data_IF_240104775596
#
_entry.id   IF_240104775596
#
_cell.length_a   1.000
_cell.length_b   1.000
_cell.length_c   1.000
_cell.angle_alpha   90.00
_cell.angle_beta   90.00
_cell.angle_gamma   90.00
#
_symmetry.space_group_name_H-M   'P 1'
#
loop_
_entity.id
_entity.type
_entity.pdbx_description
1 polymer ?
#
# COMPACT_ATOMS: atom_id res chain seq x y z
N UNK A 1 -19.28 -5.60 2.34
CA UNK A 1 -19.40 -4.52 2.64
C UNK A 1 -20.84 -3.96 2.12
N UNK A 2 -21.64 -3.75 3.46
CA UNK A 2 -22.79 -3.64 3.01
C UNK A 2 -23.54 -1.68 2.86
N UNK A 3 -22.65 -1.14 2.95
CA UNK A 3 -23.22 0.51 2.43
C UNK A 3 -23.01 0.89 0.56
N UNK A 4 -23.34 1.38 0.89
CA UNK A 4 -23.57 2.07 -1.04
C UNK A 4 -21.99 2.74 -0.87
N UNK A 5 -21.13 2.45 -2.03
CA UNK A 5 -19.74 2.77 -1.81
C UNK A 5 -19.90 4.10 -2.52
N UNK A 6 -18.61 4.79 -1.76
CA UNK A 6 -18.63 6.17 -2.43
C UNK A 6 -16.91 6.06 -3.06
N UNK A 7 -16.86 6.79 -4.16
CA UNK A 7 -15.25 6.71 -4.72
C UNK A 7 -13.90 7.03 -3.90
N UNK A 8 -14.26 8.07 -3.00
CA UNK A 8 -13.37 8.50 -2.00
C UNK A 8 -12.26 7.52 -0.87
N UNK A 9 -13.44 6.13 -0.54
CA UNK A 9 -12.71 5.72 0.26
C UNK A 9 -12.23 4.41 -0.76
N UNK A 10 -12.97 4.12 -1.79
CA UNK A 10 -12.20 3.36 -2.70
C UNK A 10 -11.10 3.41 -3.46
N UNK A 11 -10.85 4.76 -3.85
CA UNK A 11 -10.05 5.11 -4.71
C UNK A 11 -8.60 5.03 -4.18
N UNK A 12 -8.15 4.91 -2.74
CA UNK A 12 -6.79 4.62 -2.11
C UNK A 12 -6.66 3.41 -2.15
N UNK A 13 -8.19 2.43 -1.87
CA UNK A 13 -7.42 0.59 -1.97
C UNK A 13 -7.43 0.47 -3.34
N UNK A 14 -8.39 1.06 -4.50
CA UNK A 14 -7.77 0.50 -5.85
C UNK A 14 -6.45 1.28 -6.08
N UNK A 15 -5.95 2.29 -5.80
CA UNK A 15 -4.99 2.04 -6.16
C UNK A 15 -3.78 1.84 -5.51
N UNK A 16 -3.81 1.16 -4.29
CA UNK A 16 -2.73 0.55 -3.55
C UNK A 16 -2.58 -1.28 -4.25
N UNK A 17 -4.11 -1.86 -5.05
CA UNK A 17 -4.53 -3.04 -5.75
C UNK A 17 -3.69 -2.89 -6.96
N UNK A 18 -3.17 -1.71 -7.69
CA UNK A 18 -2.95 -1.74 -8.61
C UNK A 18 -1.47 -1.82 -8.59
N UNK A 19 -1.27 -0.95 -8.01
CA UNK A 19 0.65 -1.12 -7.50
C UNK A 19 0.91 -2.28 -7.14
N UNK A 20 -0.12 -2.69 -6.59
CA UNK A 20 1.08 -4.28 -5.49
C UNK A 20 0.50 -5.44 -7.37
N UNK A 21 -0.40 -5.31 -7.44
CA UNK A 21 -0.31 -6.12 -8.89
C UNK A 21 1.18 -6.06 -10.05
N UNK A 22 1.27 -5.02 -10.07
CA UNK A 22 2.30 -4.61 -10.80
C UNK A 22 3.80 -4.79 -10.36
N UNK A 23 3.70 -4.46 -8.98
CA UNK A 23 5.31 -4.29 -8.26
C UNK A 23 5.51 -5.81 -7.56
N UNK A 24 4.58 -6.30 -7.23
CA UNK A 24 4.75 -7.56 -6.30
C UNK A 24 5.14 -8.74 -6.98
N UNK A 25 6.12 -9.89 -6.71
CA UNK A 25 6.70 -10.50 -7.24
C UNK A 25 5.77 -12.48 -7.05
N UNK A 26 4.26 -12.27 -6.96
CA UNK A 26 4.24 -13.03 -6.66
C UNK A 26 3.97 -14.02 -7.77
N UNK A 27 4.18 -14.03 -9.09
CA UNK A 27 4.10 -15.43 -10.12
C UNK A 27 5.47 -16.10 -9.54
N UNK A 28 6.17 -15.63 -8.92
CA UNK A 28 7.50 -16.52 -8.65
C UNK A 28 7.07 -17.50 -7.04
N UNK A 29 5.98 -17.43 -6.84
CA UNK A 29 5.69 -18.17 -5.50
C UNK A 29 4.93 -19.32 -4.94
N UNK A 30 5.99 -20.54 -5.09
CA UNK A 30 5.59 -21.98 -5.19
C UNK A 30 4.72 -22.43 -4.39
N UNK A 31 5.19 -21.64 -3.02
CA UNK A 31 4.14 -22.30 -1.65
C UNK A 31 3.51 -21.14 -1.53
N UNK A 32 2.53 -21.60 -0.64
CA UNK A 32 1.70 -20.32 0.56
C UNK A 32 2.39 -19.27 1.57
N UNK A 33 3.65 -20.16 1.84
CA UNK A 33 4.50 -18.77 3.22
C UNK A 33 5.42 -18.00 1.86
N UNK A 34 5.94 -19.09 0.48
CA UNK A 34 6.21 -17.64 -0.39
C UNK A 34 5.52 -16.59 -0.77
N UNK A 35 4.11 -16.77 -0.55
CA UNK A 35 3.23 -15.90 -0.83
C UNK A 35 3.08 -14.64 0.19
N UNK A 36 3.24 -15.31 1.59
CA UNK A 36 2.96 -14.72 2.86
C UNK A 36 3.99 -13.88 2.96
N UNK A 37 5.12 -14.49 2.81
CA UNK A 37 6.27 -13.67 2.22
C UNK A 37 6.37 -12.39 1.78
N UNK A 38 6.02 -12.83 0.39
CA UNK A 38 6.09 -11.86 -0.85
C UNK A 38 5.20 -10.57 -0.59
N UNK A 39 3.98 -10.82 0.22
CA UNK A 39 2.80 -9.79 0.87
C UNK A 39 4.00 -9.45 1.98
N UNK A 40 4.07 -10.00 2.63
CA UNK A 40 5.02 -9.17 3.91
C UNK A 40 5.83 -7.99 3.46
N UNK A 41 6.76 -8.34 2.78
CA UNK A 41 7.92 -7.82 2.13
C UNK A 41 7.07 -6.54 1.47
N UNK A 42 6.18 -6.51 0.23
CA UNK A 42 5.80 -5.23 -0.07
C UNK A 42 5.35 -4.41 0.53
N UNK A 43 4.49 -4.85 1.68
CA UNK A 43 3.85 -4.32 2.23
C UNK A 43 4.86 -2.95 3.25
N UNK A 44 5.91 -3.71 4.31
CA UNK A 44 6.92 -3.04 3.94
C UNK A 44 7.21 -1.84 3.12
N UNK A 45 7.69 -2.70 2.04
CA UNK A 45 8.82 -1.91 0.69
C UNK A 45 7.15 -0.73 1.24
N UNK A 46 5.87 -0.61 0.56
CA UNK A 46 4.86 0.24 0.36
C UNK A 46 4.47 1.28 1.18
N UNK A 47 4.86 0.98 2.36
CA UNK A 47 4.51 1.57 4.02
C UNK A 47 6.01 2.37 4.39
N UNK A 48 7.38 2.27 4.47
CA UNK A 48 8.53 2.66 4.74
C UNK A 48 9.21 3.44 3.11
N UNK A 49 8.85 2.66 2.15
CA UNK A 49 10.22 3.22 0.87
C UNK A 49 9.45 3.76 -0.11
N UNK A 50 8.47 3.35 -0.41
CA UNK A 50 7.98 3.89 -1.78
C UNK A 50 7.07 5.38 -1.14
N UNK A 51 7.83 6.19 -2.04
CA UNK A 51 7.38 7.83 -2.20
C UNK A 51 6.25 7.95 -2.88
N UNK A 52 5.45 8.82 -2.76
CA UNK A 52 4.21 9.03 -3.45
C UNK A 52 3.85 10.48 -3.82
N UNK A 53 3.70 10.83 -4.61
CA UNK A 53 3.33 11.93 -4.79
C UNK A 53 2.10 12.84 -4.62
N UNK A 54 1.25 11.85 -4.11
CA UNK A 54 -0.02 12.48 -3.49
C UNK A 54 0.16 12.99 -2.12
N UNK A 55 1.12 11.99 -1.64
CA UNK A 55 1.80 12.47 -0.21
C UNK A 55 2.79 13.25 -0.12
N UNK A 56 3.01 14.40 -0.80
CA UNK A 56 3.79 15.21 -1.08
C UNK A 56 5.11 14.78 -0.83
N UNK A 57 5.61 14.02 -1.96
CA UNK A 57 6.55 12.78 -1.65
C UNK A 57 7.38 12.14 -0.31
N UNK A 58 6.08 11.94 -0.02
CA UNK A 58 6.32 11.36 1.31
C UNK A 58 5.89 9.79 0.96
N UNK A 59 6.62 8.65 2.38
CA UNK A 59 5.93 7.49 2.40
C UNK A 59 4.91 7.62 2.92
N UNK A 60 4.11 6.06 3.31
CA UNK A 60 2.37 6.48 4.01
C UNK A 60 3.39 6.69 5.72
N UNK A 61 4.36 6.18 6.16
CA UNK A 61 4.42 6.34 7.22
C UNK A 61 5.35 7.41 7.51
N UNK A 62 5.80 8.21 6.77
CA UNK A 62 6.42 9.61 6.92
C UNK A 62 4.99 10.37 6.70
N UNK A 63 4.27 10.34 6.11
CA UNK A 63 2.81 11.02 6.35
C UNK A 63 1.85 11.09 7.32
N UNK A 64 1.80 9.88 7.56
CA UNK A 64 1.48 9.57 9.13
C UNK A 64 2.11 10.68 10.02
N UNK A 65 2.88 10.15 10.31
CA UNK A 65 4.00 10.84 11.59
C UNK A 65 4.06 12.41 11.64
N UNK A 66 4.02 12.92 10.02
CA UNK A 66 4.17 14.26 9.71
C UNK A 66 2.67 14.84 10.30
N UNK A 67 1.64 14.37 10.33
CA UNK A 67 0.23 14.93 10.78
C UNK A 67 0.08 14.64 11.72
N UNK A 68 0.69 13.40 12.64
CA UNK A 68 0.62 13.49 14.24
C UNK A 68 1.73 14.31 14.49
N UNK A 69 2.40 14.80 13.86
CA UNK A 69 3.63 15.96 14.72
C UNK A 69 3.03 17.29 14.36
N UNK A 70 2.04 17.47 13.71
CA UNK A 70 0.86 18.94 13.66
C UNK A 70 -0.11 19.09 14.28
N UNK A 71 -0.57 17.76 15.07
CA UNK A 71 -1.42 17.42 16.01
C UNK A 71 -1.13 18.27 17.29
#
# INVERSE_FOLDING_TARGET
MSRRGNCWDNAPQESFFEHFKDEANIKTCETLDDLKKEIKDYMSYYNNYRYQWALERMTPVQYINHLLSSL
#
